data_IF_356349772897
#
_entry.id   IF_356349772897
#
_cell.length_a   1.000
_cell.length_b   1.000
_cell.length_c   1.000
_cell.angle_alpha   90.00
_cell.angle_beta   90.00
_cell.angle_gamma   90.00
#
_symmetry.space_group_name_H-M   'P 1'
#
loop_
_entity.id
_entity.type
_entity.pdbx_description
1 polymer ?
#
# COMPACT_ATOMS: atom_id res chain seq x y z
N UNK A 1 16.43 -15.07 -12.20
CA UNK A 1 17.24 -14.51 -10.78
C UNK A 1 16.69 -13.18 -10.24
N UNK A 2 15.81 -12.11 -11.30
CA UNK A 2 15.60 -11.01 -11.47
C UNK A 2 13.87 -10.54 -10.27
N UNK A 3 13.40 -11.97 -10.45
CA UNK A 3 11.91 -11.35 -10.21
C UNK A 3 11.96 -11.36 -8.33
N UNK A 4 12.76 -12.08 -7.15
CA UNK A 4 13.36 -11.76 -6.23
C UNK A 4 13.82 -10.79 -5.69
N UNK A 5 14.47 -10.00 -6.34
CA UNK A 5 15.52 -8.63 -6.34
C UNK A 5 14.42 -7.41 -6.20
N UNK A 6 13.43 -7.94 -7.74
CA UNK A 6 12.81 -6.40 -7.49
C UNK A 6 11.86 -6.59 -6.59
N UNK A 7 11.00 -7.60 -6.17
CA UNK A 7 10.25 -7.88 -5.18
C UNK A 7 10.68 -7.18 -4.19
N UNK A 8 11.66 -7.37 -3.61
CA UNK A 8 12.45 -6.78 -2.62
C UNK A 8 12.47 -5.24 -2.24
N UNK A 9 13.18 -4.98 -3.37
CA UNK A 9 13.31 -3.38 -3.60
C UNK A 9 12.03 -2.81 -3.64
N UNK A 10 10.84 -3.51 -4.47
CA UNK A 10 9.66 -2.94 -4.50
C UNK A 10 9.03 -2.47 -3.12
N UNK A 11 9.41 -3.53 -2.15
CA UNK A 11 8.97 -3.99 -0.50
C UNK A 11 9.82 -2.23 0.18
N UNK A 12 11.04 -2.67 0.23
CA UNK A 12 11.91 -1.66 0.75
C UNK A 12 11.46 -0.09 0.62
N UNK A 13 10.97 0.35 -1.03
CA UNK A 13 10.17 1.60 -1.50
C UNK A 13 9.16 1.82 -0.46
N UNK A 14 8.59 0.92 -0.60
CA UNK A 14 6.82 0.95 -0.04
C UNK A 14 6.90 1.75 1.77
N UNK A 15 7.92 0.60 2.22
CA UNK A 15 8.72 1.26 4.14
C UNK A 15 8.80 2.59 3.83
N UNK A 16 10.17 2.76 3.29
CA UNK A 16 10.27 3.70 2.66
C UNK A 16 9.40 5.26 2.82
N UNK A 17 8.46 5.05 1.54
CA UNK A 17 7.74 5.64 1.54
C UNK A 17 6.43 6.20 2.91
N UNK A 18 6.07 5.43 3.70
CA UNK A 18 5.57 5.25 4.16
C UNK A 18 6.15 5.47 5.50
N UNK A 19 7.55 5.93 5.92
CA UNK A 19 8.14 6.96 6.60
C UNK A 19 8.05 8.37 6.51
N UNK A 20 8.40 8.86 4.98
CA UNK A 20 8.18 10.15 4.47
C UNK A 20 6.98 10.83 5.04
N UNK A 21 5.94 9.65 4.61
CA UNK A 21 4.46 10.18 4.51
C UNK A 21 4.34 10.56 6.31
N UNK A 22 4.70 9.89 7.01
CA UNK A 22 4.24 9.71 8.43
C UNK A 22 5.40 11.34 8.95
N UNK A 23 6.26 11.59 8.23
CA UNK A 23 6.96 12.84 9.09
C UNK A 23 6.59 14.19 7.80
N UNK A 24 5.46 13.98 7.15
CA UNK A 24 5.34 14.88 6.35
C UNK A 24 3.75 15.58 7.37
N UNK A 25 3.31 16.72 6.43
CA UNK A 25 2.15 17.54 6.88
C UNK A 25 1.53 17.38 5.26
N UNK A 26 0.29 16.57 5.03
CA UNK A 26 -0.24 16.37 3.91
C UNK A 26 -1.91 17.26 3.56
N UNK A 27 -1.46 18.27 2.79
CA UNK A 27 -2.26 19.19 2.38
C UNK A 27 -3.14 19.28 1.09
N UNK A 28 -2.74 18.16 0.57
CA UNK A 28 -3.52 17.94 -0.67
C UNK A 28 -5.08 17.70 -0.35
N UNK A 29 -6.04 17.97 -0.48
CA UNK A 29 -7.30 18.46 -0.27
C UNK A 29 -7.87 16.70 -0.81
N UNK A 30 -7.32 16.64 -2.20
CA UNK A 30 -8.24 15.03 -2.61
C UNK A 30 -7.41 13.94 -1.77
N UNK A 31 -6.43 14.06 -1.13
CA UNK A 31 -6.00 12.68 -0.51
C UNK A 31 -5.98 12.58 0.87
N UNK A 32 -6.19 10.99 1.42
CA UNK A 32 -6.17 10.69 2.59
C UNK A 32 -5.99 9.33 3.05
N UNK A 33 -6.22 9.21 4.41
CA UNK A 33 -5.43 7.70 4.74
C UNK A 33 -6.10 6.84 5.31
N UNK A 34 -6.29 5.76 4.13
CA UNK A 34 -7.41 4.48 4.85
C UNK A 34 -7.20 3.93 5.91
N UNK A 35 -8.77 3.24 6.49
CA UNK A 35 -8.72 2.86 7.98
C UNK A 35 -7.88 1.87 7.83
N UNK A 36 -7.30 1.07 9.17
CA UNK A 36 -7.36 -0.32 9.81
C UNK A 36 -8.12 -1.02 8.58
N UNK A 37 -9.40 -1.54 9.04
CA UNK A 37 -10.49 -2.39 8.56
C UNK A 37 -10.57 -2.04 7.23
N UNK A 38 -10.53 -1.06 6.26
CA UNK A 38 -10.62 -0.61 4.79
C UNK A 38 -9.09 -1.25 4.37
N UNK A 39 -8.03 -1.86 4.77
CA UNK A 39 -7.03 -1.96 4.23
C UNK A 39 -7.01 -3.77 4.49
N UNK A 40 -7.39 -4.60 5.66
CA UNK A 40 -7.66 -5.51 6.44
C UNK A 40 -8.74 -6.15 4.58
N UNK A 41 -9.99 -4.90 4.15
CA UNK A 41 -10.80 -5.89 3.40
C UNK A 41 -10.12 -5.75 2.00
N UNK A 42 -8.81 -4.88 1.59
CA UNK A 42 -8.72 -4.63 0.59
C UNK A 42 -7.31 -6.10 0.37
N UNK A 43 -7.05 -6.54 1.39
CA UNK A 43 -6.25 -7.90 1.06
C UNK A 43 -6.77 -8.81 1.45
N UNK A 44 -8.14 -8.92 1.64
CA UNK A 44 -8.68 -10.44 1.13
C UNK A 44 -9.00 -10.76 0.65
N UNK A 45 -9.33 -12.18 0.49
CA UNK A 45 -9.64 -12.95 -1.08
C UNK A 45 -10.63 -12.25 -2.32
N UNK A 46 -11.34 -11.54 -1.98
CA UNK A 46 -12.29 -10.48 -2.70
C UNK A 46 -11.58 -10.25 -3.58
N UNK A 47 -10.43 -9.61 -3.51
CA UNK A 47 -9.72 -8.95 -5.11
C UNK A 47 -9.69 -10.16 -6.23
N UNK A 48 -9.68 -11.71 -5.75
CA UNK A 48 -9.08 -12.26 -6.78
C UNK A 48 -10.90 -13.59 -7.51
N UNK A 49 -11.68 -12.91 -6.77
CA UNK A 49 -13.14 -13.29 -7.53
C UNK A 49 -13.81 -12.58 -8.43
N UNK A 50 -14.09 -13.48 -9.25
CA UNK A 50 -15.44 -12.93 -10.34
C UNK A 50 -16.37 -12.33 -9.86
N UNK A 51 -17.36 -11.60 -9.89
CA UNK A 51 -18.86 -11.59 -9.09
C UNK A 51 -19.33 -12.12 -10.15
N UNK A 52 -20.15 -13.40 -10.21
CA UNK A 52 -21.26 -13.55 -11.24
C UNK A 52 -23.02 -12.98 -10.51
#
# INVERSE_FOLDING_TARGET
MYGRESFEKVLRLLEEHHRWFRESLPLIASENIPSPAVREALVSDFGNRYAE
#
